data_IF_892166093618
#
_entry.id   IF_892166093618
#
_cell.length_a   1.000
_cell.length_b   1.000
_cell.length_c   1.000
_cell.angle_alpha   90.00
_cell.angle_beta   90.00
_cell.angle_gamma   90.00
#
_symmetry.space_group_name_H-M   'P 1'
#
loop_
_entity.id
_entity.type
_entity.pdbx_description
1 polymer ?
#
# COMPACT_ATOMS: atom_id res chain seq x y z
N UNK A 1 -10.27 -15.92 -29.49
CA UNK A 1 -8.73 -14.98 -29.14
C UNK A 1 -8.08 -15.51 -30.29
N UNK A 2 -7.89 -15.74 -31.44
CA UNK A 2 -6.91 -15.56 -32.51
C UNK A 2 -7.01 -13.92 -32.79
N UNK A 3 -7.99 -13.20 -32.97
CA UNK A 3 -7.92 -11.89 -33.36
C UNK A 3 -6.87 -10.90 -32.31
N UNK A 4 -6.78 -11.26 -30.71
CA UNK A 4 -6.27 -11.05 -30.07
C UNK A 4 -4.39 -11.13 -30.26
N UNK A 5 -3.89 -12.63 -30.83
CA UNK A 5 -2.40 -12.82 -31.31
C UNK A 5 -2.56 -12.00 -32.24
N UNK A 6 -3.35 -11.28 -33.28
CA UNK A 6 -2.65 -10.93 -34.32
C UNK A 6 -2.77 -9.44 -34.29
N UNK A 7 -3.55 -8.71 -33.13
CA UNK A 7 -3.06 -7.43 -32.94
C UNK A 7 -2.17 -6.96 -32.38
N UNK A 8 -1.61 -8.27 -31.15
CA UNK A 8 -0.31 -8.39 -30.12
C UNK A 8 1.17 -7.88 -31.36
N UNK A 9 1.02 -9.01 -32.11
CA UNK A 9 2.29 -9.32 -33.28
C UNK A 9 2.17 -8.32 -33.82
N UNK A 10 1.24 -7.27 -34.56
CA UNK A 10 1.31 -6.65 -35.13
C UNK A 10 1.69 -4.87 -35.04
N UNK A 11 1.87 -5.09 -33.40
CA UNK A 11 2.45 -3.87 -32.33
C UNK A 11 4.10 -4.45 -32.25
N UNK A 12 5.13 -3.66 -31.98
CA UNK A 12 6.43 -3.84 -31.83
C UNK A 12 5.90 -3.61 -30.62
N UNK A 13 6.03 -4.41 -29.93
CA UNK A 13 5.42 -4.16 -28.07
C UNK A 13 6.86 -5.35 -27.47
N UNK A 14 7.43 -4.88 -26.45
CA UNK A 14 8.76 -5.42 -26.04
C UNK A 14 7.82 -6.86 -24.85
N UNK A 15 8.27 -7.55 -24.59
CA UNK A 15 7.23 -8.84 -23.51
C UNK A 15 6.78 -7.81 -22.58
N UNK A 16 7.47 -7.30 -21.63
CA UNK A 16 6.63 -6.93 -20.36
C UNK A 16 5.12 -6.42 -21.09
N UNK A 17 5.11 -5.27 -22.35
CA UNK A 17 3.97 -4.29 -22.99
C UNK A 17 3.31 -5.66 -23.54
N UNK A 18 3.94 -6.21 -23.82
CA UNK A 18 2.68 -7.61 -24.33
C UNK A 18 1.99 -8.38 -23.01
N UNK A 19 2.54 -8.69 -21.81
CA UNK A 19 1.88 -8.92 -21.00
C UNK A 19 0.78 -8.08 -20.40
N UNK A 20 1.48 -7.15 -19.87
CA UNK A 20 0.46 -6.16 -19.77
C UNK A 20 -0.93 -5.79 -21.02
N UNK A 21 -0.45 -5.96 -21.54
CA UNK A 21 -1.93 -5.97 -23.17
C UNK A 21 -2.74 -6.73 -22.66
N UNK A 22 -2.20 -8.06 -22.77
CA UNK A 22 -2.66 -9.08 -22.70
C UNK A 22 -3.55 -9.31 -21.15
N UNK A 23 -3.17 -8.92 -19.66
CA UNK A 23 -3.60 -8.58 -18.80
C UNK A 23 -4.83 -7.82 -18.31
N UNK A 24 -4.84 -6.59 -19.23
CA UNK A 24 -5.66 -5.45 -19.66
C UNK A 24 -6.96 -5.97 -20.18
N UNK A 25 -7.19 -6.52 -21.60
CA UNK A 25 -7.90 -7.37 -21.82
C UNK A 25 -8.52 -8.29 -21.56
N UNK A 26 -8.19 -9.13 -20.63
CA UNK A 26 -8.41 -10.40 -19.91
C UNK A 26 -9.62 -9.39 -18.82
N UNK A 27 -9.09 -8.35 -17.95
CA UNK A 27 -9.33 -7.25 -17.12
C UNK A 27 -10.97 -6.84 -17.99
N UNK A 28 -10.09 -5.77 -19.21
CA UNK A 28 -11.70 -5.73 -19.73
C UNK A 28 -12.75 -6.43 -19.76
N UNK A 29 -12.15 -7.44 -20.70
CA UNK A 29 -13.69 -8.39 -21.00
C UNK A 29 -14.51 -9.08 -20.22
N UNK A 30 -13.57 -9.41 -18.82
CA UNK A 30 -13.88 -10.40 -17.89
C UNK A 30 -14.31 -9.57 -16.58
N UNK A 31 -15.05 -10.00 -15.63
CA UNK A 31 -15.61 -9.38 -14.31
C UNK A 31 -15.72 -10.58 -13.83
N UNK A 32 -15.62 -10.35 -12.02
CA UNK A 32 -15.23 -11.45 -11.42
C UNK A 32 -16.71 -11.77 -10.84
N UNK A 33 -17.15 -12.48 -10.75
CA UNK A 33 -18.60 -12.98 -10.02
C UNK A 33 -18.37 -13.25 -8.45
N UNK A 34 -17.29 -12.99 -7.86
CA UNK A 34 -17.75 -12.96 -6.63
C UNK A 34 -16.68 -14.52 -5.72
N UNK A 35 -16.92 -15.37 -6.82
CA UNK A 35 -16.86 -16.78 -6.54
C UNK A 35 -15.46 -17.00 -6.38
N UNK A 36 -14.91 -17.86 -5.47
CA UNK A 36 -13.14 -18.39 -5.40
C UNK A 36 -13.45 -19.72 -5.83
N UNK A 37 -12.09 -19.84 -6.36
CA UNK A 37 -11.72 -20.96 -7.35
C UNK A 37 -10.63 -21.69 -7.62
N UNK A 38 -9.79 -22.64 -7.64
CA UNK A 38 -9.01 -22.96 -8.44
C UNK A 38 -9.31 -23.87 -9.22
N UNK A 39 -10.35 -24.41 -9.80
CA UNK A 39 -10.67 -24.98 -11.10
C UNK A 39 -11.89 -23.72 -11.34
N UNK A 40 -12.27 -24.36 -12.71
CA UNK A 40 -13.32 -23.58 -13.75
C UNK A 40 -14.06 -24.85 -13.63
N UNK A 41 -15.34 -24.40 -13.28
CA UNK A 41 -16.68 -24.76 -13.28
C UNK A 41 -17.41 -25.01 -14.83
N UNK A 42 -17.22 -23.81 -15.46
CA UNK A 42 -17.65 -23.61 -17.10
C UNK A 42 -16.78 -24.08 -17.94
N UNK A 43 -16.63 -24.44 -19.02
CA UNK A 43 -15.56 -24.22 -20.15
C UNK A 43 -15.00 -23.03 -20.55
N UNK A 44 -13.74 -22.65 -20.64
CA UNK A 44 -13.36 -21.50 -21.01
C UNK A 44 -13.95 -20.48 -21.64
N UNK A 45 -14.18 -20.76 -22.76
CA UNK A 45 -14.72 -20.49 -24.11
C UNK A 45 -16.40 -19.93 -23.57
N UNK A 46 -17.15 -20.80 -22.85
CA UNK A 46 -18.55 -20.09 -22.60
C UNK A 46 -18.32 -18.86 -21.59
N UNK A 47 -17.41 -18.85 -20.10
CA UNK A 47 -16.97 -17.79 -19.28
C UNK A 47 -16.42 -16.80 -20.43
N UNK A 48 -15.84 -16.96 -21.45
CA UNK A 48 -15.10 -15.45 -22.02
C UNK A 48 -16.16 -14.88 -22.93
N UNK A 49 -17.24 -16.15 -23.78
CA UNK A 49 -18.55 -15.34 -24.11
C UNK A 49 -19.04 -14.57 -23.40
N UNK A 50 -19.72 -14.97 -22.34
CA UNK A 50 -20.66 -14.38 -21.10
C UNK A 50 -20.10 -13.01 -20.24
N UNK A 51 -18.40 -13.19 -20.48
CA UNK A 51 -17.64 -12.13 -20.36
C UNK A 51 -17.63 -11.47 -18.27
N UNK A 52 -18.10 -12.91 -18.01
CA UNK A 52 -18.24 -12.61 -16.24
C UNK A 52 -17.55 -14.38 -15.58
N UNK A 53 -17.24 -14.35 -14.73
CA UNK A 53 -16.57 -15.59 -13.83
C UNK A 53 -16.08 -16.00 -12.49
N UNK A 54 -16.03 -17.32 -12.19
CA UNK A 54 -15.21 -17.12 -11.28
C UNK A 54 -13.65 -16.76 -11.42
N UNK A 55 -13.11 -16.79 -10.27
CA UNK A 55 -11.62 -16.35 -9.88
C UNK A 55 -10.45 -17.45 -10.81
N UNK A 56 -11.41 -18.78 -10.96
CA UNK A 56 -10.11 -19.91 -11.74
C UNK A 56 -10.14 -19.56 -13.60
N UNK A 57 -12.10 -19.27 -13.77
CA UNK A 57 -11.87 -19.02 -15.08
C UNK A 57 -11.58 -17.99 -15.71
N UNK A 58 -11.63 -16.55 -14.91
CA UNK A 58 -10.82 -15.82 -15.48
C UNK A 58 -9.13 -15.93 -15.57
N UNK A 59 -8.40 -16.42 -14.76
CA UNK A 59 -6.97 -16.36 -14.61
C UNK A 59 -6.40 -17.39 -15.51
N UNK A 60 -7.49 -18.81 -15.39
CA UNK A 60 -7.11 -19.72 -16.38
C UNK A 60 -7.27 -19.31 -18.34
N UNK A 61 -8.40 -18.21 -18.30
CA UNK A 61 -8.18 -17.91 -19.43
C UNK A 61 -6.99 -16.60 -19.72
N UNK A 62 -6.65 -15.91 -18.68
CA UNK A 62 -5.83 -14.91 -18.70
C UNK A 62 -3.86 -16.15 -18.96
N UNK A 63 -3.74 -17.23 -18.07
CA UNK A 63 -2.86 -18.07 -18.42
C UNK A 63 -2.92 -18.86 -20.25
N UNK A 64 -4.17 -18.94 -20.75
CA UNK A 64 -4.39 -19.78 -21.95
C UNK A 64 -4.02 -18.88 -23.35
N UNK A 65 -4.46 -17.32 -23.29
CA UNK A 65 -3.47 -16.29 -23.73
C UNK A 65 -2.07 -15.91 -23.74
N UNK A 66 -2.18 -15.59 -22.25
CA UNK A 66 -0.60 -16.33 -22.87
C UNK A 66 0.46 -16.46 -23.22
N UNK A 67 0.02 -18.08 -23.02
CA UNK A 67 0.38 -19.17 -23.49
C UNK A 67 0.39 -19.20 -25.00
N UNK A 68 -1.06 -18.64 -25.26
CA UNK A 68 -0.82 -18.64 -26.78
C UNK A 68 0.05 -17.79 -28.21
N UNK A 69 0.21 -16.79 -27.08
CA UNK A 69 1.38 -15.71 -27.08
C UNK A 69 2.65 -15.93 -27.14
N UNK A 70 2.69 -17.19 -26.98
CA UNK A 70 4.32 -17.70 -26.55
C UNK A 70 5.47 -17.53 -25.40
N UNK A 71 4.38 -17.04 -24.26
CA UNK A 71 4.48 -17.11 -22.86
C UNK A 71 5.01 -18.09 -22.20
N UNK A 72 6.29 -18.63 -21.63
CA UNK A 72 6.00 -19.32 -20.27
C UNK A 72 5.41 -19.46 -19.11
N UNK A 73 4.16 -19.94 -19.71
CA UNK A 73 3.24 -18.93 -18.20
C UNK A 73 2.56 -20.66 -17.45
N UNK A 74 2.81 -20.73 -16.16
CA UNK A 74 1.73 -21.41 -15.26
C UNK A 74 0.88 -20.90 -14.39
N UNK A 75 -0.22 -21.86 -13.71
CA UNK A 75 -1.27 -21.41 -12.72
C UNK A 75 -0.24 -21.84 -11.27
N UNK A 76 -0.29 -20.64 -10.49
CA UNK A 76 -0.23 -20.34 -9.55
C UNK A 76 -1.23 -20.63 -8.22
N UNK A 77 -1.13 -21.13 -7.34
CA UNK A 77 -2.27 -21.83 -6.57
C UNK A 77 -1.94 -21.07 -5.27
N UNK A 78 -3.05 -20.50 -4.50
CA UNK A 78 -3.28 -19.37 -3.56
C UNK A 78 -4.49 -19.94 -2.41
N UNK A 79 -3.66 -19.27 -1.34
CA UNK A 79 -4.72 -19.38 -0.59
C UNK A 79 -5.03 -18.05 -0.13
N UNK A 80 -6.78 -17.53 -0.13
CA UNK A 80 -6.73 -16.30 0.12
C UNK A 80 -7.38 -15.59 1.63
N UNK A 81 -7.18 -14.83 2.15
CA UNK A 81 -6.73 -14.40 3.41
C UNK A 81 -7.73 -14.61 4.41
N UNK A 82 -9.17 -14.98 3.85
CA UNK A 82 -10.41 -15.29 4.45
C UNK A 82 -10.40 -17.22 4.69
N UNK A 83 -9.72 -17.38 3.80
CA UNK A 83 -9.94 -19.16 3.59
C UNK A 83 -8.53 -19.86 4.64
N UNK A 84 -7.36 -18.96 4.97
CA UNK A 84 -6.70 -19.08 6.11
C UNK A 84 -4.91 -19.56 5.40
N UNK A 85 -4.31 -19.78 6.11
CA UNK A 85 -2.52 -20.51 5.79
C UNK A 85 -2.70 -22.42 5.76
N UNK A 86 -2.11 -22.24 4.52
CA UNK A 86 -1.89 -24.11 3.70
C UNK A 86 -0.40 -24.65 4.34
N UNK A 87 -0.57 -24.88 5.76
CA UNK A 87 0.74 -25.26 6.61
C UNK A 87 1.03 -26.70 5.92
N UNK A 88 0.64 -26.60 4.96
CA UNK A 88 0.66 -27.96 4.03
C UNK A 88 0.03 -27.74 3.13
N UNK A 89 0.98 -28.47 1.22
CA UNK A 89 0.10 -28.21 0.12
C UNK A 89 -0.57 -29.15 0.12
N UNK A 90 -1.72 -29.50 -0.08
CA UNK A 90 -2.83 -30.13 0.33
C UNK A 90 -3.70 -29.47 -0.72
N UNK A 91 -4.44 -30.64 -1.32
CA UNK A 91 -5.54 -29.96 -2.19
C UNK A 91 -6.46 -29.13 -2.08
N UNK A 92 -6.88 -28.82 -0.44
CA UNK A 92 -8.07 -28.69 -0.23
C UNK A 92 -7.39 -27.31 0.58
N UNK A 93 -6.21 -27.00 0.70
CA UNK A 93 -5.02 -25.85 0.75
C UNK A 93 -5.29 -24.79 0.22
N UNK A 94 -5.89 -24.91 -0.65
CA UNK A 94 -5.66 -23.66 -2.08
C UNK A 94 -7.23 -23.91 -2.14
N UNK A 95 -8.03 -22.13 -2.25
CA UNK A 95 -8.91 -21.55 -3.03
C UNK A 95 -9.29 -20.65 -4.23
N UNK A 96 -7.64 -20.36 -4.66
CA UNK A 96 -7.75 -20.11 -5.56
C UNK A 96 -6.75 -20.09 -6.41
N UNK A 97 -6.10 -19.20 -7.91
CA UNK A 97 -5.27 -19.39 -8.76
C UNK A 97 -5.02 -18.24 -9.68
N UNK A 98 -3.60 -17.80 -9.87
CA UNK A 98 -3.23 -16.54 -10.69
C UNK A 98 -2.53 -17.26 -11.80
N UNK A 99 -1.71 -16.13 -12.18
CA UNK A 99 -0.94 -16.76 -13.89
C UNK A 99 0.19 -15.95 -13.36
N UNK A 100 1.65 -17.29 -13.34
CA UNK A 100 2.77 -16.87 -12.85
C UNK A 100 3.75 -17.03 -14.81
N UNK A 101 3.99 -15.80 -14.60
CA UNK A 101 5.15 -15.72 -16.02
C UNK A 101 6.46 -15.96 -16.08
N UNK A 102 7.15 -16.80 -16.85
CA UNK A 102 8.47 -16.76 -16.47
C UNK A 102 9.23 -15.88 -17.72
N UNK A 103 9.73 -14.91 -16.89
CA UNK A 103 10.62 -14.02 -18.23
C UNK A 103 11.81 -13.54 -18.19
N UNK A 104 12.59 -14.15 -18.32
CA UNK A 104 14.41 -13.53 -18.31
C UNK A 104 15.03 -13.80 -16.99
N UNK A 105 14.24 -15.37 -16.11
CA UNK A 105 14.39 -15.72 -15.14
C UNK A 105 13.94 -15.68 -13.88
N UNK A 106 12.76 -14.59 -14.31
CA UNK A 106 12.13 -13.93 -13.15
C UNK A 106 10.47 -14.48 -13.34
N UNK A 107 9.90 -14.32 -12.03
CA UNK A 107 8.65 -14.94 -12.36
C UNK A 107 7.62 -13.23 -11.96
N UNK A 108 6.70 -12.80 -13.03
CA UNK A 108 5.33 -11.84 -13.15
C UNK A 108 4.56 -12.58 -12.54
N UNK A 109 3.77 -11.92 -11.12
CA UNK A 109 2.70 -12.52 -11.20
C UNK A 109 1.58 -11.59 -12.16
N UNK A 110 0.31 -12.42 -11.91
CA UNK A 110 -1.10 -11.69 -12.64
C UNK A 110 -1.84 -12.32 -11.99
N UNK A 111 -2.87 -11.18 -11.72
CA UNK A 111 -4.47 -11.77 -11.31
C UNK A 111 -5.62 -10.88 -12.26
N UNK A 112 -6.16 -11.57 -13.16
CA UNK A 112 -6.78 -10.51 -14.01
C UNK A 112 -8.50 -10.62 -13.45
N UNK A 113 -8.94 -11.06 -12.00
CA UNK A 113 -10.05 -10.78 -11.57
C UNK A 113 -10.25 -9.00 -10.44
N UNK A 114 -9.19 -8.32 -10.61
CA UNK A 114 -9.08 -6.77 -9.94
C UNK A 114 -8.84 -6.05 -10.94
N UNK A 115 -9.77 -4.96 -11.46
CA UNK A 115 -10.07 -4.18 -12.42
C UNK A 115 -8.50 -3.05 -12.08
N UNK A 116 -7.67 -2.79 -11.26
CA UNK A 116 -6.95 -2.23 -10.89
C UNK A 116 -5.65 -2.85 -10.01
N UNK A 117 -5.55 -4.34 -10.57
CA UNK A 117 -4.28 -5.14 -10.57
C UNK A 117 -3.61 -4.68 -11.55
N UNK A 118 -1.79 -4.67 -11.26
CA UNK A 118 -0.76 -4.78 -12.96
C UNK A 118 -0.18 -6.12 -12.38
N UNK A 119 1.11 -5.57 -13.36
CA UNK A 119 2.15 -6.71 -12.90
C UNK A 119 2.99 -6.74 -11.66
N UNK A 120 2.59 -7.94 -11.04
CA UNK A 120 2.99 -8.16 -9.37
C UNK A 120 2.82 -7.21 -8.61
N UNK A 121 1.57 -6.49 -8.53
CA UNK A 121 0.58 -5.94 -7.79
C UNK A 121 -0.93 -6.67 -8.00
N UNK A 122 -1.08 -7.39 -7.16
CA UNK A 122 -2.20 -8.05 -6.85
C UNK A 122 -2.73 -7.94 -6.12
N UNK A 123 -4.31 -8.42 -6.31
CA UNK A 123 -5.42 -7.98 -4.82
C UNK A 123 -5.02 -8.49 -3.34
N UNK A 124 -4.87 -7.19 -3.01
CA UNK A 124 -5.17 -7.60 -1.60
C UNK A 124 -5.40 -9.13 -0.90
N UNK A 125 -6.43 -9.51 -0.86
CA UNK A 125 -7.33 -10.65 -0.81
C UNK A 125 -6.35 -11.85 -1.09
N UNK A 126 -4.96 -11.90 -1.71
CA UNK A 126 -4.22 -12.85 -2.00
C UNK A 126 -2.89 -12.96 -1.49
N UNK A 127 -2.82 -12.12 -0.93
CA UNK A 127 -1.22 -12.03 -0.03
C UNK A 127 -1.55 -12.36 1.21
N UNK A 128 -1.74 -13.76 1.72
CA UNK A 128 -1.77 -14.71 2.57
C UNK A 128 -0.57 -15.03 3.06
N UNK A 129 -0.07 -16.02 2.38
CA UNK A 129 1.34 -16.31 2.60
C UNK A 129 2.20 -16.98 1.24
N UNK A 130 2.62 -18.13 1.18
CA UNK A 130 3.80 -18.37 -0.60
C UNK A 130 2.22 -18.47 -1.26
N UNK A 131 2.70 -18.52 -2.68
CA UNK A 131 1.89 -19.20 -3.41
C UNK A 131 2.56 -20.74 -4.20
N UNK A 132 1.74 -21.29 -5.34
CA UNK A 132 2.66 -22.74 -5.63
C UNK A 132 2.33 -22.86 -7.03
N UNK A 133 3.17 -22.84 -7.58
CA UNK A 133 3.26 -22.80 -9.20
C UNK A 133 3.53 -24.29 -9.63
N UNK A 134 2.80 -24.71 -10.35
CA UNK A 134 2.24 -26.11 -10.89
C UNK A 134 2.82 -26.23 -12.25
N UNK A 135 4.10 -26.69 -12.76
CA UNK A 135 3.81 -26.97 -13.97
C UNK A 135 3.27 -28.44 -14.90
N UNK A 136 2.84 -28.18 -16.06
CA UNK A 136 2.45 -29.04 -16.80
C UNK A 136 2.59 -30.81 -16.36
N UNK A 137 4.15 -30.61 -16.40
CA UNK A 137 4.39 -32.20 -15.61
C UNK A 137 4.25 -32.46 -14.71
N UNK A 138 3.57 -31.81 -13.54
CA UNK A 138 3.16 -31.87 -12.03
C UNK A 138 4.43 -31.67 -11.34
N UNK A 139 5.25 -30.56 -11.52
CA UNK A 139 6.49 -29.96 -10.58
C UNK A 139 6.26 -29.15 -10.32
N UNK A 140 6.13 -29.22 -8.98
CA UNK A 140 6.06 -26.99 -8.37
C UNK A 140 7.01 -26.84 -7.72
N UNK A 141 6.66 -25.68 -7.23
CA UNK A 141 7.85 -24.83 -6.55
C UNK A 141 7.02 -23.54 -5.64
N UNK A 142 7.66 -23.54 -4.58
CA UNK A 142 6.81 -22.39 -3.80
C UNK A 142 7.05 -21.13 -4.23
N UNK A 143 5.99 -20.23 -4.28
CA UNK A 143 6.59 -18.42 -5.55
C UNK A 143 6.46 -17.61 -3.75
N UNK A 144 7.65 -16.62 -3.42
CA UNK A 144 6.96 -15.66 -2.74
C UNK A 144 6.22 -14.49 -3.15
N UNK A 145 4.78 -14.15 -2.75
CA UNK A 145 4.00 -13.25 -3.15
C UNK A 145 4.64 -11.73 -2.85
N UNK A 146 5.82 -11.25 -2.34
CA UNK A 146 6.03 -10.22 -1.72
C UNK A 146 7.31 -9.91 -2.44
N UNK A 147 8.28 -10.68 -2.98
CA UNK A 147 9.44 -10.54 -3.63
C UNK A 147 9.37 -9.69 -4.57
N UNK A 148 8.46 -9.19 -5.36
CA UNK A 148 8.63 -8.25 -6.50
C UNK A 148 7.34 -6.92 -5.81
N UNK A 149 7.11 -6.59 -4.77
CA UNK A 149 6.70 -5.73 -4.37
C UNK A 149 7.43 -4.93 -2.96
N UNK A 150 7.25 -3.41 -3.64
CA UNK A 150 7.39 -2.17 -2.87
C UNK A 150 6.50 -1.13 -2.20
N UNK A 151 5.82 -1.65 -0.96
CA UNK A 151 5.13 -0.62 -0.98
C UNK A 151 5.53 0.45 -0.10
N UNK A 152 4.91 1.76 -0.49
CA UNK A 152 5.62 2.94 0.27
C UNK A 152 4.73 4.33 -0.21
N UNK A 153 5.12 4.60 0.94
CA UNK A 153 4.19 6.13 1.35
C UNK A 153 5.04 6.94 1.63
N UNK A 154 5.77 8.31 1.08
CA UNK A 154 6.21 9.22 0.75
C UNK A 154 5.80 10.83 1.15
N UNK A 155 5.71 11.48 2.18
CA UNK A 155 4.89 12.29 2.34
C UNK A 155 6.33 13.67 2.28
N UNK A 156 5.95 14.56 2.30
CA UNK A 156 6.67 15.78 1.66
C UNK A 156 5.58 17.02 2.28
N UNK A 157 5.48 18.05 3.60
CA UNK A 157 4.98 19.01 4.02
C UNK A 157 6.06 20.07 3.94
N UNK A 158 4.99 21.57 3.44
CA UNK A 158 5.92 22.65 3.73
C UNK A 158 4.80 23.37 4.51
N UNK A 159 4.97 23.96 5.74
CA UNK A 159 3.98 24.14 6.84
C UNK A 159 4.24 25.50 7.44
N UNK A 160 3.57 26.80 7.35
CA UNK A 160 3.92 27.76 8.07
C UNK A 160 3.00 27.67 9.21
N UNK A 161 3.61 28.09 10.90
CA UNK A 161 3.15 28.35 11.91
C UNK A 161 2.72 29.81 12.13
N UNK A 162 1.16 29.98 12.59
CA UNK A 162 0.83 31.28 12.26
C UNK A 162 0.51 31.88 13.75
N UNK A 163 1.49 33.10 13.95
CA UNK A 163 0.76 33.42 15.48
C UNK A 163 -0.65 33.63 16.22
N UNK A 164 -1.94 33.43 15.55
CA UNK A 164 -2.84 32.99 16.10
C UNK A 164 -2.80 31.01 16.29
N UNK A 165 -2.37 30.00 15.78
CA UNK A 165 -1.56 29.02 15.95
C UNK A 165 -2.20 27.98 15.03
N UNK A 166 -2.39 28.57 13.63
CA UNK A 166 -3.01 27.93 13.05
C UNK A 166 -2.02 27.63 12.14
N UNK A 167 -1.97 26.35 11.59
CA UNK A 167 -1.26 25.48 10.59
C UNK A 167 -1.92 25.23 9.12
N UNK A 168 -1.15 26.07 8.26
CA UNK A 168 -1.35 25.69 7.28
C UNK A 168 -0.24 25.47 5.79
N UNK A 169 -0.02 24.97 4.51
CA UNK A 169 0.59 24.71 4.06
C UNK A 169 0.04 23.60 2.57
N UNK A 170 1.78 23.49 2.06
CA UNK A 170 1.04 22.13 0.80
C UNK A 170 1.88 20.74 1.48
N UNK A 171 1.06 20.09 1.20
CA UNK A 171 1.22 18.45 1.41
C UNK A 171 1.22 17.68 0.09
N UNK A 172 1.85 16.71 -0.03
CA UNK A 172 2.21 16.08 -1.28
C UNK A 172 3.25 14.57 -1.27
N UNK A 173 2.53 14.09 -1.70
CA UNK A 173 2.81 12.14 -0.97
C UNK A 173 2.75 11.42 -2.54
N UNK A 174 3.87 10.67 -2.35
CA UNK A 174 3.66 9.63 -3.35
C UNK A 174 3.86 8.28 -3.24
N UNK A 175 2.85 7.52 -3.36
CA UNK A 175 2.20 6.34 -3.41
C UNK A 175 2.73 5.43 -3.92
N UNK A 176 3.37 4.06 -3.99
CA UNK A 176 3.79 3.09 -4.78
C UNK A 176 3.47 1.86 -4.47
N UNK A 177 3.22 0.92 -5.53
CA UNK A 177 2.95 -0.51 -5.33
C UNK A 177 1.43 -0.82 -4.17
N UNK A 178 1.54 -1.50 -3.62
CA UNK A 178 -0.45 -1.36 -3.02
C UNK A 178 -0.76 -0.49 -2.46
N UNK A 179 0.25 0.47 -1.58
CA UNK A 179 -0.29 1.53 -1.15
C UNK A 179 -1.05 2.52 -2.70
N UNK A 180 -0.54 2.42 -3.67
CA UNK A 180 -0.98 2.93 -5.18
C UNK A 180 -3.04 1.80 -5.19
N UNK A 181 -2.27 1.11 -4.97
CA UNK A 181 -3.75 0.07 -5.85
C UNK A 181 -5.28 0.26 -4.29
N UNK A 182 -4.28 0.74 -3.20
CA UNK A 182 -5.46 0.90 -1.79
C UNK A 182 -6.20 1.96 -2.21
N UNK A 183 -5.23 3.51 -2.45
CA UNK A 183 -5.59 4.46 -3.06
C UNK A 183 -6.58 4.66 -4.68
N UNK A 184 -6.57 4.32 -5.35
CA UNK A 184 -7.10 3.84 -6.72
C UNK A 184 -8.29 3.09 -5.82
N UNK A 185 -8.59 1.63 -5.62
CA UNK A 185 -9.99 1.31 -4.82
C UNK A 185 -10.60 2.08 -4.07
N UNK A 186 -9.88 3.03 -3.19
CA UNK A 186 -10.72 3.78 -2.40
C UNK A 186 -11.68 4.74 -3.36
N UNK A 187 -10.71 5.58 -4.48
CA UNK A 187 -10.69 6.97 -4.89
C UNK A 187 -11.90 6.20 -6.31
N UNK A 188 -11.80 5.25 -6.46
CA UNK A 188 -12.91 4.61 -7.70
C UNK A 188 -14.35 3.91 -7.03
N UNK A 189 -14.10 3.81 -5.55
CA UNK A 189 -15.01 3.48 -4.69
C UNK A 189 -16.38 4.77 -4.78
N UNK A 190 -15.76 5.69 -4.17
CA UNK A 190 -16.43 7.08 -3.99
C UNK A 190 -17.33 7.66 -5.37
N UNK A 191 -18.25 8.80 -4.97
CA UNK A 191 -18.73 9.39 -6.14
C UNK A 191 -17.84 10.63 -5.93
N UNK A 192 -16.91 11.46 -7.43
CA UNK A 192 -16.41 12.25 -7.29
C UNK A 192 -16.15 13.58 -6.83
N UNK A 193 -17.42 13.95 -6.19
CA UNK A 193 -18.14 15.00 -5.80
C UNK A 193 -17.96 14.80 -4.20
N UNK A 194 -17.73 13.40 -3.73
CA UNK A 194 -17.80 13.43 -1.92
C UNK A 194 -16.02 13.24 -1.62
N UNK A 195 -15.29 13.29 -2.54
CA UNK A 195 -14.10 12.22 -2.32
C UNK A 195 -12.95 13.39 -1.72
N UNK A 196 -13.12 14.89 -1.83
CA UNK A 196 -12.92 15.88 -1.38
C UNK A 196 -13.14 16.26 0.41
N UNK A 197 -13.73 15.73 0.50
CA UNK A 197 -14.83 16.42 2.10
C UNK A 197 -14.37 14.82 2.83
N UNK A 198 -14.06 13.35 1.70
CA UNK A 198 -14.29 12.53 2.86
C UNK A 198 -12.20 12.20 2.98
N UNK A 199 -11.66 13.32 2.13
CA UNK A 199 -9.97 13.06 2.22
C UNK A 199 -9.71 14.59 3.29
N UNK A 200 -10.53 15.05 3.15
CA UNK A 200 -10.86 16.10 4.48
C UNK A 200 -11.05 15.20 6.08
N UNK A 201 -11.98 15.11 6.43
CA UNK A 201 -12.07 14.14 7.37
C UNK A 201 -11.16 12.76 7.71
N UNK A 202 -10.49 12.35 7.01
CA UNK A 202 -9.68 11.00 7.10
C UNK A 202 -8.49 11.89 7.36
N UNK A 203 -7.89 13.38 6.75
CA UNK A 203 -6.67 14.07 6.84
C UNK A 203 -6.65 14.16 8.56
N UNK A 204 -8.51 14.98 8.88
CA UNK A 204 -8.57 15.96 10.34
C UNK A 204 -8.53 17.00 10.43
N UNK A 205 -8.24 17.77 8.97
CA UNK A 205 -8.15 19.06 8.72
C UNK A 205 -9.03 19.78 8.89
N UNK A 206 -9.20 21.42 8.72
CA UNK A 206 -10.14 21.78 8.47
C UNK A 206 -10.51 22.43 7.48
N UNK A 207 -9.54 22.26 6.26
CA UNK A 207 -9.42 23.14 5.11
C UNK A 207 -9.10 22.29 3.78
N UNK A 208 -9.04 21.83 2.36
CA UNK A 208 -8.25 21.48 1.77
C UNK A 208 -8.36 22.47 0.56
N UNK A 209 -7.43 22.86 -0.21
CA UNK A 209 -7.69 23.29 -1.57
C UNK A 209 -6.88 22.93 -2.48
N UNK A 210 -6.94 23.19 -3.61
CA UNK A 210 -6.17 22.81 -4.91
C UNK A 210 -5.53 20.98 -4.48
N UNK A 211 -6.56 20.57 -4.43
CA UNK A 211 -6.19 18.75 -4.55
C UNK A 211 -5.84 18.58 -5.73
N UNK A 212 -4.99 17.64 -6.15
CA UNK A 212 -4.56 17.10 -7.01
C UNK A 212 -4.01 15.84 -7.21
N UNK A 213 -4.77 14.84 -8.35
CA UNK A 213 -4.24 13.35 -7.73
C UNK A 213 -3.93 12.69 -9.09
N UNK A 214 -2.47 12.52 -9.42
CA UNK A 214 -1.78 12.40 -10.34
C UNK A 214 -1.83 10.60 -10.73
N UNK A 215 -1.93 10.35 -12.02
CA UNK A 215 -1.38 8.71 -11.90
C UNK A 215 -2.34 7.89 -11.36
N UNK A 216 -3.46 8.18 -10.84
CA UNK A 216 -4.57 7.49 -10.16
C UNK A 216 -4.88 6.60 -11.41
N UNK A 217 -5.43 6.71 -12.76
CA UNK A 217 -5.17 5.92 -14.10
C UNK A 217 -4.56 4.89 -14.85
N UNK A 218 -3.64 5.25 -14.69
CA UNK A 218 -2.34 4.52 -15.26
C UNK A 218 -1.79 3.52 -14.00
N UNK A 219 -1.85 2.22 -13.71
CA UNK A 219 -1.79 1.57 -13.40
C UNK A 219 -0.40 1.16 -13.01
N UNK A 220 0.45 1.70 -14.11
CA UNK A 220 2.16 0.94 -13.96
C UNK A 220 3.05 2.30 -13.10
N UNK A 221 2.45 3.35 -12.91
CA UNK A 221 3.10 4.52 -12.12
C UNK A 221 2.59 4.88 -10.71
N UNK A 222 3.73 5.12 -9.70
CA UNK A 222 2.93 5.20 -8.44
C UNK A 222 2.04 6.86 -8.27
N UNK A 223 0.82 6.84 -7.62
CA UNK A 223 0.33 7.79 -7.77
C UNK A 223 0.60 8.82 -7.04
N UNK A 224 0.99 10.14 -7.47
CA UNK A 224 1.23 11.45 -6.34
C UNK A 224 -0.26 12.09 -5.86
N UNK A 225 0.00 12.51 -5.41
CA UNK A 225 -1.22 13.24 -4.09
C UNK A 225 -0.65 14.17 -3.72
N UNK A 226 -1.48 15.77 -3.64
CA UNK A 226 -1.04 17.01 -3.54
C UNK A 226 -2.45 17.78 -2.85
N UNK A 227 -2.19 19.07 -2.47
CA UNK A 227 -3.32 19.78 -1.98
C UNK A 227 -2.72 21.01 -1.12
N UNK A 228 -3.21 22.07 -0.78
CA UNK A 228 -2.94 22.78 0.24
C UNK A 228 -3.68 22.57 1.26
N UNK A 229 -3.27 22.51 2.61
CA UNK A 229 -4.28 22.68 3.80
C UNK A 229 -4.37 23.50 5.05
N UNK A 230 -5.33 24.21 5.54
CA UNK A 230 -5.23 24.65 6.66
C UNK A 230 -5.77 23.66 8.11
N UNK A 231 -5.10 23.79 9.27
CA UNK A 231 -5.41 23.02 9.95
C UNK A 231 -5.83 24.74 11.27
N UNK A 232 -6.86 24.91 11.99
CA UNK A 232 -7.53 25.74 12.50
C UNK A 232 -7.29 25.56 14.32
N UNK A 233 -6.78 24.41 14.45
CA UNK A 233 -6.52 24.26 16.15
C UNK A 233 -5.08 23.82 15.83
N UNK A 234 -4.51 23.51 15.43
CA UNK A 234 -3.25 22.73 15.03
C UNK A 234 -2.07 23.07 16.84
N UNK A 235 -2.28 23.68 17.25
CA UNK A 235 -1.48 23.99 18.54
C UNK A 235 -2.07 23.48 19.99
N UNK A 236 -1.68 23.90 20.88
CA UNK A 236 -1.84 24.20 22.38
C UNK A 236 -1.32 25.63 22.64
N UNK A 237 -1.84 26.26 23.62
CA UNK A 237 -1.50 27.83 23.77
C UNK A 237 -1.07 27.63 25.48
N UNK A 238 -0.02 28.35 26.04
CA UNK A 238 -0.17 27.89 27.98
C UNK A 238 0.76 29.54 27.80
N UNK A 239 0.30 30.75 28.19
CA UNK A 239 1.09 31.70 28.37
C UNK A 239 1.73 32.26 27.08
N UNK A 240 2.59 33.02 27.51
CA UNK A 240 3.50 32.91 26.19
C UNK A 240 3.97 31.92 25.57
N UNK A 241 3.81 30.60 26.02
CA UNK A 241 4.04 29.70 25.16
C UNK A 241 3.36 28.66 23.67
N UNK A 242 3.63 28.53 23.36
CA UNK A 242 2.99 27.15 22.10
C UNK A 242 3.23 26.23 21.75
N UNK A 243 2.92 24.84 22.13
CA UNK A 243 3.26 23.53 21.77
C UNK A 243 2.20 22.85 20.71
N UNK A 244 3.12 22.63 19.33
CA UNK A 244 2.75 22.15 18.76
C UNK A 244 3.50 20.53 18.24
N UNK A 245 2.44 19.96 17.65
CA UNK A 245 3.15 18.43 17.78
C UNK A 245 4.01 18.70 16.05
N UNK A 246 4.86 18.73 15.78
CA UNK A 246 5.47 18.21 14.45
C UNK A 246 5.06 17.44 13.48
N UNK A 247 4.44 16.71 14.05
CA UNK A 247 3.90 15.86 12.75
C UNK A 247 2.52 15.96 12.08
N UNK A 248 1.90 17.11 13.38
CA UNK A 248 0.26 17.23 12.74
C UNK A 248 -0.40 16.12 12.86
N UNK A 249 -1.04 16.35 11.79
CA UNK A 249 -2.41 14.83 11.66
C UNK A 249 -1.87 13.98 10.81
N UNK A 250 -0.47 13.84 10.33
CA UNK A 250 0.35 12.56 9.84
C UNK A 250 0.69 11.81 11.12
N UNK A 251 0.60 11.86 12.58
CA UNK A 251 0.58 11.33 13.79
C UNK A 251 0.11 10.05 14.31
N UNK A 252 0.55 9.32 14.19
CA UNK A 252 -0.11 7.77 15.01
C UNK A 252 -0.58 7.86 16.48
N UNK A 253 -1.85 8.35 16.67
CA UNK A 253 -2.40 8.96 17.89
C UNK A 253 -2.62 7.95 19.02
N UNK A 254 -3.13 6.61 19.16
CA UNK A 254 -2.73 5.76 19.68
C UNK A 254 -2.32 4.48 18.75
N UNK A 255 -2.24 3.54 20.08
CA UNK A 255 -1.45 2.05 19.51
C UNK A 255 -2.39 1.22 19.38
N UNK A 256 -2.34 0.86 18.14
CA UNK A 256 -3.21 -0.33 17.69
C UNK A 256 -3.13 -1.20 18.60
N UNK A 257 -2.10 -2.01 19.22
CA UNK A 257 -2.35 -2.96 20.18
C UNK A 257 -2.77 -3.27 21.90
N UNK A 258 -4.06 -3.09 21.82
CA UNK A 258 -4.90 -2.96 23.43
C UNK A 258 -4.58 -4.03 23.88
N UNK A 259 -4.63 -5.49 23.75
CA UNK A 259 -4.94 -6.76 24.33
C UNK A 259 -3.43 -6.97 24.86
N UNK A 260 -3.44 -7.14 25.80
CA UNK A 260 -1.88 -7.60 26.81
C UNK A 260 -1.75 -8.97 26.10
N UNK A 261 -2.11 -9.64 26.08
CA UNK A 261 -1.95 -11.18 25.25
C UNK A 261 -2.36 -11.76 24.07
N UNK A 262 -1.52 -11.99 23.16
CA UNK A 262 -1.84 -12.91 22.19
C UNK A 262 -2.14 -14.49 21.85
N UNK A 263 -2.64 -15.04 21.18
CA UNK A 263 -2.72 -16.73 20.79
C UNK A 263 -1.97 -17.21 19.73
N UNK A 264 -2.45 -16.19 18.63
CA UNK A 264 -1.77 -16.01 17.36
C UNK A 264 -1.47 -15.10 16.64
N UNK A 265 -0.23 -15.51 15.72
CA UNK A 265 0.93 -14.21 14.67
C UNK A 265 -0.04 -12.79 14.48
N UNK A 266 0.82 -11.88 14.90
CA UNK A 266 0.14 -10.52 14.37
C UNK A 266 0.30 -11.00 12.60
N UNK A 267 -0.75 -10.61 11.83
CA UNK A 267 -0.76 -10.13 10.43
C UNK A 267 -1.13 -9.00 9.87
N UNK A 268 0.44 -8.18 9.52
CA UNK A 268 0.06 -7.23 8.75
C UNK A 268 -0.19 -7.40 7.00
N UNK A 269 -1.41 -6.52 6.30
CA UNK A 269 -1.40 -7.08 5.19
C UNK A 269 -0.25 -7.25 3.91
N UNK A 270 0.80 -6.56 4.42
CA UNK A 270 1.97 -6.74 3.64
C UNK A 270 3.25 -5.74 4.44
N UNK A 271 4.55 -5.90 3.65
CA UNK A 271 5.70 -4.90 4.52
C UNK A 271 5.38 -3.63 3.90
N UNK A 272 5.56 -2.74 4.30
CA UNK A 272 5.50 -1.20 3.86
C UNK A 272 6.64 -0.66 4.78
N UNK A 273 7.14 0.81 3.63
CA UNK A 273 7.50 1.75 4.23
C UNK A 273 6.39 3.09 4.34
N UNK A 274 6.81 3.69 5.59
CA UNK A 274 6.25 4.91 5.34
C UNK A 274 7.40 6.49 5.66
N UNK A 275 7.67 7.37 5.08
CA UNK A 275 8.35 8.39 4.89
C UNK A 275 7.64 9.47 5.57
N UNK A 276 8.10 10.43 6.13
CA UNK A 276 7.52 11.86 6.25
C UNK A 276 9.06 12.75 6.48
N UNK A 277 8.40 14.07 5.65
CA UNK A 277 9.58 15.28 5.68
C UNK A 277 8.85 15.95 6.12
N UNK A 278 9.05 17.04 7.28
CA UNK A 278 8.35 18.76 7.34
C UNK A 278 9.53 19.45 7.16
N UNK A 279 9.05 20.35 6.58
CA UNK A 279 10.05 22.00 7.14
C UNK A 279 8.13 22.54 7.38
N UNK A 280 8.62 23.19 8.65
CA UNK A 280 8.03 23.72 9.67
C UNK A 280 8.74 25.56 9.51
N UNK A 281 7.65 26.51 9.18
CA UNK A 281 8.15 27.83 9.56
C UNK A 281 7.63 28.08 11.05
N UNK A 282 7.94 28.85 11.62
CA UNK A 282 7.93 28.98 13.07
C UNK A 282 7.62 30.50 12.90
N UNK A 283 6.84 30.84 13.83
CA UNK A 283 6.10 32.31 14.05
C UNK A 283 6.68 33.31 14.16
N UNK A 284 6.91 34.52 13.39
CA UNK A 284 7.55 35.60 13.98
C UNK A 284 7.87 35.69 15.59
N UNK A 285 9.09 36.25 16.34
CA UNK A 285 8.99 36.53 17.78
C UNK A 285 8.83 35.44 18.48
N UNK A 286 8.64 34.32 18.07
CA UNK A 286 9.15 32.81 18.89
C UNK A 286 10.62 32.20 18.59
N UNK A 287 11.23 31.71 19.74
CA UNK A 287 11.86 30.65 19.72
C UNK A 287 11.96 29.16 19.71
N UNK A 288 12.32 28.42 19.70
CA UNK A 288 12.39 27.09 20.16
C UNK A 288 12.85 27.23 21.87
N UNK A 289 12.43 26.61 22.69
CA UNK A 289 12.45 26.72 23.89
C UNK A 289 13.05 24.78 24.52
N UNK A 290 12.11 24.17 23.48
CA UNK A 290 12.63 22.72 23.49
C UNK A 290 12.29 22.02 22.79
N UNK A 291 12.92 21.20 22.06
CA UNK A 291 12.65 20.04 20.96
C UNK A 291 12.50 18.32 21.66
N UNK A 292 12.12 17.71 21.25
CA UNK A 292 11.99 16.00 21.11
C UNK A 292 13.14 15.53 20.55
N UNK A 293 13.76 14.57 21.40
CA UNK A 293 15.03 13.75 21.20
C UNK A 293 14.92 12.96 19.83
N UNK A 294 15.88 13.02 18.92
CA UNK A 294 15.90 12.08 18.06
C UNK A 294 16.05 10.61 18.59
N UNK A 295 15.23 10.09 18.08
CA UNK A 295 14.84 8.18 18.41
C UNK A 295 14.96 7.36 17.60
N UNK A 296 15.84 6.20 17.23
CA UNK A 296 15.84 4.99 16.55
C UNK A 296 15.30 3.45 17.27
N UNK A 297 14.52 3.19 16.96
CA UNK A 297 13.77 2.17 17.36
C UNK A 297 13.74 1.09 16.38
N UNK A 298 14.30 -0.48 16.84
CA UNK A 298 13.69 -1.44 16.07
C UNK A 298 13.35 -2.56 16.45
N UNK A 299 12.14 -3.21 15.62
CA UNK A 299 11.29 -4.88 16.39
C UNK A 299 12.46 -6.11 16.54
N UNK A 300 12.17 -6.88 17.08
CA UNK A 300 13.33 -8.21 16.72
C UNK A 300 12.69 -8.88 15.75
N UNK A 301 14.43 -9.59 15.51
CA UNK A 301 14.27 -10.47 13.95
C UNK A 301 14.46 -9.12 12.74
N UNK A 302 14.60 -8.00 12.96
CA UNK A 302 14.85 -7.22 12.17
C UNK A 302 13.27 -7.22 11.46
N UNK A 303 12.06 -7.41 11.87
CA UNK A 303 11.13 -7.41 11.27
C UNK A 303 10.48 -6.07 11.16
N UNK A 304 11.32 -4.71 11.51
CA UNK A 304 10.70 -3.50 11.70
C UNK A 304 11.67 -2.39 11.98
N UNK A 305 11.50 -1.02 11.56
CA UNK A 305 12.14 -0.05 12.11
C UNK A 305 11.77 0.98 12.22
N UNK A 306 11.44 2.46 13.33
CA UNK A 306 11.17 3.36 13.52
C UNK A 306 12.09 4.68 13.60
N UNK A 307 12.37 5.42 12.58
CA UNK A 307 13.17 6.55 13.24
C UNK A 307 12.72 7.86 13.06
N UNK A 308 13.13 8.79 14.05
CA UNK A 308 12.25 9.69 14.11
C UNK A 308 13.83 10.97 14.55
N UNK A 309 13.79 12.00 13.80
CA UNK A 309 14.70 13.31 13.96
C UNK A 309 13.68 14.56 13.49
N UNK A 310 14.02 15.48 14.69
CA UNK A 310 14.01 16.77 14.66
C UNK A 310 15.33 17.98 15.04
N UNK A 311 15.33 19.14 14.29
CA UNK A 311 16.21 20.13 14.11
C UNK A 311 15.50 21.55 13.68
N UNK A 312 16.14 22.15 14.82
CA UNK A 312 15.72 24.01 14.41
C UNK A 312 17.13 24.30 13.53
N UNK A 313 16.75 25.09 12.34
CA UNK A 313 17.92 25.80 11.73
C UNK A 313 16.95 26.94 11.60
N UNK A 314 17.42 28.40 11.64
CA UNK A 314 17.29 29.81 11.12
C UNK A 314 15.48 29.62 10.79
N UNK A 315 14.70 28.97 11.75
CA UNK A 315 13.40 29.82 12.34
C UNK A 315 12.57 28.74 11.50
N UNK A 316 12.97 27.21 11.24
CA UNK A 316 12.76 26.31 10.48
C UNK A 316 12.50 24.81 10.89
N UNK A 317 11.68 24.69 11.51
CA UNK A 317 11.24 22.95 12.10
C UNK A 317 11.73 22.40 11.04
N UNK A 318 13.28 21.22 11.18
CA UNK A 318 12.94 19.63 10.19
C UNK A 318 12.84 18.58 10.43
N UNK A 319 11.59 18.05 10.31
CA UNK A 319 11.69 16.78 10.86
C UNK A 319 11.53 15.47 9.96
N UNK A 320 12.24 14.60 10.57
CA UNK A 320 12.03 13.50 9.14
C UNK A 320 11.10 12.31 10.71
N UNK A 321 10.45 11.53 9.90
CA UNK A 321 9.89 10.48 10.40
C UNK A 321 10.23 9.40 9.52
N UNK A 322 10.73 8.09 9.58
CA UNK A 322 10.65 6.97 8.87
C UNK A 322 10.42 5.98 9.73
N UNK A 323 9.29 5.03 9.20
CA UNK A 323 8.71 3.66 9.53
C UNK A 323 8.75 2.57 8.80
N UNK A 324 9.46 1.33 9.12
CA UNK A 324 9.52 0.40 7.72
C UNK A 324 8.94 -0.89 8.63
N UNK A 325 8.30 -1.50 8.42
CA UNK A 325 7.64 -2.93 8.14
C UNK A 325 8.09 -4.17 7.63
N UNK A 326 9.18 -4.66 7.70
CA UNK A 326 10.03 -5.39 6.82
C UNK A 326 9.57 -7.43 6.55
N UNK A 327 8.13 -7.40 7.63
CA UNK A 327 7.92 -8.45 7.47
C UNK A 327 6.28 -8.14 7.73
N UNK A 328 5.85 -8.81 7.34
CA UNK A 328 4.35 -9.22 7.55
C UNK A 328 3.52 -9.62 8.38
N UNK A 329 4.13 -11.02 8.91
CA UNK A 329 4.02 -11.75 9.95
C UNK A 329 4.93 -12.03 11.05
N UNK A 330 4.38 -10.93 12.01
CA UNK A 330 4.99 -11.06 13.37
C UNK A 330 4.52 -12.18 14.20
N UNK A 331 5.31 -13.44 14.81
CA UNK A 331 5.25 -14.36 15.71
C UNK A 331 4.48 -13.58 17.00
N UNK A 332 3.96 -14.76 17.78
CA UNK A 332 3.19 -14.77 18.77
C UNK A 332 4.23 -13.92 20.06
N UNK A 333 5.45 -14.83 20.15
CA UNK A 333 6.64 -14.76 21.09
C UNK A 333 6.90 -13.18 20.98
N UNK A 334 6.84 -12.33 20.07
CA UNK A 334 7.58 -10.55 20.03
C UNK A 334 6.22 -10.03 20.08
N UNK A 335 5.00 -10.54 20.29
CA UNK A 335 3.80 -9.47 20.41
C UNK A 335 3.78 -8.47 22.01
N UNK A 336 4.74 -8.69 22.92
CA UNK A 336 4.95 -7.70 23.86
C UNK A 336 6.15 -6.36 23.35
N UNK A 337 7.23 -7.59 22.77
CA UNK A 337 7.73 -6.19 22.15
C UNK A 337 7.58 -5.42 20.69
N UNK A 338 6.23 -5.94 20.15
CA UNK A 338 5.81 -5.38 19.32
C UNK A 338 4.86 -4.15 19.95
N UNK A 339 3.68 -4.39 20.34
CA UNK A 339 3.28 -3.77 21.78
C UNK A 339 4.04 -2.38 22.44
N UNK A 340 5.37 -2.41 23.04
CA UNK A 340 6.14 -1.34 23.24
C UNK A 340 6.64 -0.95 22.22
N UNK A 341 6.86 -1.40 21.33
CA UNK A 341 7.88 -0.50 20.04
C UNK A 341 6.54 0.39 19.34
N UNK A 342 5.23 -0.05 19.17
CA UNK A 342 3.83 0.98 19.03
C UNK A 342 3.83 2.14 20.14
N UNK A 343 4.18 1.83 21.06
CA UNK A 343 3.79 2.47 22.54
C UNK A 343 5.28 3.82 22.13
N UNK A 344 6.54 3.36 22.26
CA UNK A 344 7.38 4.46 22.04
C UNK A 344 7.45 5.21 21.06
N UNK A 345 6.69 4.20 19.63
CA UNK A 345 6.37 5.05 18.78
C UNK A 345 5.34 6.66 18.79
N UNK A 346 4.33 5.85 19.35
CA UNK A 346 3.14 6.72 19.90
C UNK A 346 3.52 8.04 20.63
N UNK A 347 3.90 7.97 21.35
CA UNK A 347 4.88 8.65 22.46
C UNK A 347 5.69 9.80 22.19
N UNK A 348 6.64 8.79 20.79
CA UNK A 348 7.84 9.70 20.40
C UNK A 348 6.97 10.69 19.09
N UNK A 349 5.82 10.50 18.25
CA UNK A 349 5.53 11.41 17.24
C UNK A 349 4.50 12.12 17.81
N UNK A 350 3.65 12.02 19.39
CA UNK A 350 2.75 13.05 20.25
C UNK A 350 3.83 13.59 20.74
N UNK A 351 5.26 13.70 20.98
CA UNK A 351 5.91 14.80 21.54
C UNK A 351 6.08 16.05 20.70
N UNK A 352 5.76 17.06 21.84
CA UNK A 352 5.63 18.36 21.31
C UNK A 352 6.72 19.24 21.45
N UNK A 353 7.02 20.20 20.27
CA UNK A 353 7.87 21.19 20.11
C UNK A 353 7.54 22.61 21.18
N UNK A 354 8.03 23.12 21.90
CA UNK A 354 7.69 24.34 22.96
C UNK A 354 8.09 25.26 22.15
N UNK A 355 7.95 26.68 21.97
CA UNK A 355 8.15 27.63 21.22
C UNK A 355 7.44 28.86 22.39
N UNK A 356 8.69 29.75 22.74
CA UNK A 356 8.39 30.83 23.68
C UNK A 356 8.79 32.12 22.11
N UNK A 357 7.72 32.75 23.16
CA UNK A 357 7.70 34.43 22.24
C UNK A 357 8.81 35.56 23.24
N UNK A 358 9.75 35.71 22.36
CA UNK A 358 10.68 36.54 22.66
C UNK A 358 10.69 37.86 23.26
#
# INVERSE_FOLDING_TARGET
LKGIKESIFAKKLSDHEKIEFILDHVKTRMTWDGEYGKYAEDELDEAYERGSGSVAEINLILIALLKECGFEVYPVLLSSKQYGIPLYPTLEGYNYVIAGVRNKGKIILLDATDKMSSPNILPNRVYNWTGRMVSFQGVSQEIDLFENIAPASTAFLKVSLTEEGILEGEYKERLSSLEALNLRHRYFAYDKSEWEDEEIERFGISEMLDYNLEGVEDLNIPIVRSFNFKVERGVDRVGNKIFVSPLGFLRLSENPFKSDTRQFPISFDYPFSKDITINMELPQGYKVSSLPESTNLGLPDDSGTFFYSIAENNGILQVMMRFKLKKHIIPVEYYESLKEFFKLRVDKENEKVVLEKV
#
